data_IF_900606144656
#
_entry.id   IF_900606144656
#
_cell.length_a   1.000
_cell.length_b   1.000
_cell.length_c   1.000
_cell.angle_alpha   90.00
_cell.angle_beta   90.00
_cell.angle_gamma   90.00
#
_symmetry.space_group_name_H-M   'P 1'
#
loop_
_entity.id
_entity.type
_entity.pdbx_description
1 polymer ?
#
# COMPACT_ATOMS: atom_id res chain seq x y z
N UNK A 1 -52.80 24.07 43.49
CA UNK A 1 -53.14 23.32 44.39
C UNK A 1 -51.96 22.54 44.85
N UNK A 2 -51.15 23.21 45.67
CA UNK A 2 -49.64 22.62 46.81
C UNK A 2 -50.68 22.17 48.02
N UNK A 3 -50.35 21.36 48.93
CA UNK A 3 -49.45 21.47 49.26
C UNK A 3 -48.25 20.30 49.94
N UNK A 4 -46.84 20.50 49.76
CA UNK A 4 -46.41 21.61 50.84
C UNK A 4 -45.52 21.09 52.53
N UNK A 5 -44.82 20.77 52.76
CA UNK A 5 -43.84 21.32 54.11
C UNK A 5 -44.51 20.91 55.66
N UNK A 6 -44.23 20.46 56.68
CA UNK A 6 -42.09 20.44 56.63
C UNK A 6 -41.74 20.25 58.15
N UNK A 7 -40.35 20.45 58.50
CA UNK A 7 -39.61 20.77 59.58
C UNK A 7 -39.96 19.54 61.10
N UNK A 8 -38.84 19.44 61.71
CA UNK A 8 -37.56 20.33 62.01
C UNK A 8 -36.95 19.78 63.05
N UNK A 9 -35.74 19.53 63.12
CA UNK A 9 -33.96 20.53 64.23
C UNK A 9 -34.32 19.41 65.81
N UNK A 10 -32.92 19.32 65.90
CA UNK A 10 -32.17 19.18 67.19
C UNK A 10 -32.27 18.39 68.36
N UNK A 11 -31.16 17.25 68.79
CA UNK A 11 -30.92 17.77 70.21
C UNK A 11 -30.04 16.23 70.57
N UNK A 12 -28.63 17.02 70.51
CA UNK A 12 -27.22 16.25 71.35
C UNK A 12 -27.27 14.96 72.20
N UNK A 13 -26.17 13.86 72.22
CA UNK A 13 -25.49 13.56 73.02
C UNK A 13 -24.32 12.89 72.56
N UNK A 14 -23.28 12.97 73.35
CA UNK A 14 -21.72 13.07 72.96
C UNK A 14 -21.74 11.01 73.70
N UNK A 15 -20.83 10.59 72.76
CA UNK A 15 -19.41 10.13 73.52
C UNK A 15 -18.10 10.23 72.87
N UNK A 16 -17.39 10.27 73.49
CA UNK A 16 -15.67 10.59 73.59
C UNK A 16 -15.43 9.26 73.30
N UNK A 17 -14.32 8.69 72.28
CA UNK A 17 -13.13 8.30 72.46
C UNK A 17 -11.83 8.97 71.43
N UNK A 18 -11.19 9.26 72.27
CA UNK A 18 -9.69 9.84 71.68
C UNK A 18 -8.17 8.62 71.06
N UNK A 19 -8.28 8.70 69.60
CA UNK A 19 -6.93 7.93 69.77
C UNK A 19 -6.31 8.74 68.73
N UNK A 20 -5.07 9.27 69.54
CA UNK A 20 -3.80 10.40 68.87
C UNK A 20 -3.49 9.33 67.86
N UNK A 21 -3.16 9.63 66.86
CA UNK A 21 -2.26 9.08 65.75
C UNK A 21 -1.21 10.49 65.57
N UNK A 22 -0.46 10.53 65.76
CA UNK A 22 0.86 11.26 65.25
C UNK A 22 0.79 11.53 63.85
N UNK A 23 0.32 12.59 62.92
CA UNK A 23 0.92 12.88 61.82
C UNK A 23 2.64 13.33 61.29
N UNK A 24 2.78 12.59 60.67
CA UNK A 24 4.34 12.43 60.47
C UNK A 24 3.98 13.50 58.84
N UNK A 25 4.12 14.51 58.85
CA UNK A 25 4.53 15.14 57.50
C UNK A 25 5.52 15.13 57.09
N UNK A 26 5.48 14.11 55.91
CA UNK A 26 6.33 14.16 55.10
C UNK A 26 6.13 14.84 53.79
N UNK A 27 7.22 16.11 53.64
CA UNK A 27 7.22 17.01 52.47
C UNK A 27 8.02 16.30 51.60
N UNK A 28 7.07 15.70 50.60
CA UNK A 28 7.58 14.83 48.93
C UNK A 28 8.16 16.32 48.66
N UNK A 29 9.14 16.58 48.56
CA UNK A 29 9.89 17.63 47.63
C UNK A 29 10.07 17.02 46.42
N UNK A 30 8.71 17.29 45.35
CA UNK A 30 8.80 16.68 44.27
C UNK A 30 10.26 17.60 43.33
N UNK A 31 10.89 16.79 43.26
CA UNK A 31 12.41 17.06 42.24
C UNK A 31 11.46 17.29 40.86
N UNK A 32 10.51 18.23 40.50
CA UNK A 32 10.31 18.06 38.88
C UNK A 32 11.63 18.65 38.29
N UNK A 33 11.88 17.59 37.77
CA UNK A 33 13.22 17.38 36.50
C UNK A 33 12.06 18.21 35.78
N UNK A 34 12.57 19.41 35.26
CA UNK A 34 12.20 20.13 34.21
C UNK A 34 11.89 19.51 32.92
N UNK A 35 11.24 19.28 32.13
CA UNK A 35 11.33 18.53 30.67
C UNK A 35 12.36 19.48 29.99
N UNK A 36 13.16 19.10 29.43
CA UNK A 36 13.85 19.98 28.47
C UNK A 36 13.01 20.83 27.52
N UNK A 37 13.50 22.20 27.30
CA UNK A 37 12.36 23.10 26.71
C UNK A 37 12.76 22.56 25.09
N UNK A 38 11.85 23.24 24.09
CA UNK A 38 12.19 22.75 22.90
C UNK A 38 13.39 23.31 21.99
N UNK A 39 13.77 24.24 23.06
CA UNK A 39 15.51 24.95 22.87
C UNK A 39 16.53 23.85 22.70
N UNK A 40 16.32 22.54 23.28
CA UNK A 40 17.30 21.22 23.78
C UNK A 40 17.04 20.38 22.74
N UNK A 41 16.61 20.95 21.66
CA UNK A 41 16.27 19.69 20.40
C UNK A 41 17.50 20.25 19.15
N UNK A 42 18.26 19.59 18.73
CA UNK A 42 19.57 19.81 17.76
C UNK A 42 19.05 20.20 16.85
N UNK A 43 18.65 21.87 16.66
CA UNK A 43 18.20 22.26 15.08
C UNK A 43 16.98 22.16 15.00
N UNK A 44 15.83 21.54 15.43
CA UNK A 44 14.26 21.59 15.92
C UNK A 44 13.44 22.54 16.13
N UNK A 45 12.51 22.40 15.27
CA UNK A 45 11.90 23.60 15.93
C UNK A 45 10.30 23.03 15.98
N UNK A 46 9.66 23.01 16.81
CA UNK A 46 8.15 22.96 16.46
C UNK A 46 7.25 23.77 16.27
N UNK A 47 6.13 23.06 15.02
CA UNK A 47 5.43 24.17 14.11
C UNK A 47 4.22 23.33 14.54
N UNK A 48 3.15 24.37 14.31
CA UNK A 48 1.71 24.13 13.73
C UNK A 48 1.27 25.48 13.14
N UNK A 49 0.58 24.87 12.28
CA UNK A 49 -0.15 25.73 11.63
C UNK A 49 -1.12 27.22 12.56
N UNK A 50 -1.40 26.42 13.61
CA UNK A 50 -2.26 27.36 14.82
C UNK A 50 -2.01 27.26 15.94
N UNK A 51 -1.71 27.72 17.11
CA UNK A 51 -1.55 27.81 18.57
C UNK A 51 -2.24 26.88 19.68
N UNK A 52 -3.35 26.79 18.92
CA UNK A 52 -4.86 26.44 19.86
C UNK A 52 -4.69 24.56 19.55
N UNK A 53 -3.87 24.55 18.57
CA UNK A 53 -4.04 22.52 18.28
C UNK A 53 -2.64 22.23 17.98
N UNK A 54 -1.22 23.37 18.57
CA UNK A 54 -0.10 22.82 18.40
C UNK A 54 0.02 21.34 19.72
N UNK A 55 0.17 20.15 19.37
CA UNK A 55 0.83 19.07 19.65
C UNK A 55 2.39 19.64 21.31
N UNK A 56 2.22 19.12 22.51
CA UNK A 56 3.12 19.34 23.21
C UNK A 56 4.48 18.71 22.54
N UNK A 57 5.59 19.59 22.35
CA UNK A 57 6.89 19.03 21.90
C UNK A 57 7.48 19.03 22.83
N UNK A 58 8.51 17.66 23.14
CA UNK A 58 9.65 18.08 24.23
C UNK A 58 10.84 17.37 23.57
N UNK A 59 11.79 17.12 24.05
CA UNK A 59 13.14 15.96 23.56
C UNK A 59 13.10 15.27 25.14
N UNK A 60 12.47 13.81 25.23
CA UNK A 60 12.54 12.26 25.54
C UNK A 60 14.29 12.10 26.50
N UNK A 61 14.84 12.32 26.90
CA UNK A 61 15.81 11.29 27.64
C UNK A 61 15.67 9.97 27.64
N UNK A 62 14.77 9.97 28.22
CA UNK A 62 14.22 8.61 28.86
C UNK A 62 14.16 7.42 27.29
N UNK A 63 13.48 8.13 26.65
CA UNK A 63 13.09 7.08 25.26
C UNK A 63 13.84 7.43 24.09
N UNK A 64 14.34 6.43 23.66
CA UNK A 64 15.32 6.10 22.59
C UNK A 64 14.87 4.83 21.95
N UNK A 65 15.93 4.75 20.87
CA UNK A 65 16.18 3.36 19.90
C UNK A 65 17.10 2.67 20.35
N UNK A 66 18.43 3.47 19.91
CA UNK A 66 20.29 2.58 20.54
C UNK A 66 20.34 3.71 21.79
N UNK A 67 20.53 4.40 21.60
CA UNK A 67 20.66 5.66 22.63
C UNK A 67 19.91 6.65 23.25
N UNK A 68 20.37 7.27 24.53
CA UNK A 68 18.71 7.68 25.74
C UNK A 68 18.58 9.45 24.56
N UNK A 69 17.42 9.33 24.38
CA UNK A 69 16.90 10.70 23.49
C UNK A 69 16.26 10.40 21.87
N UNK A 70 15.14 11.07 22.13
CA UNK A 70 14.29 11.23 21.31
C UNK A 70 12.99 12.30 21.19
N UNK A 71 12.51 13.01 19.60
CA UNK A 71 11.58 13.96 19.82
C UNK A 71 10.49 13.55 19.85
N UNK A 72 9.60 13.93 21.50
CA UNK A 72 8.31 13.44 21.68
C UNK A 72 7.67 14.56 20.75
N UNK A 73 6.31 14.09 20.71
CA UNK A 73 5.25 15.11 20.02
C UNK A 73 3.56 14.42 20.97
N UNK A 74 3.17 14.74 21.89
CA UNK A 74 1.79 14.24 22.33
C UNK A 74 0.39 15.31 22.11
N UNK A 75 -0.72 14.35 21.91
CA UNK A 75 -1.73 15.34 21.19
C UNK A 75 -2.38 16.31 22.51
N UNK A 76 -1.95 16.25 23.47
CA UNK A 76 -2.28 16.85 24.87
C UNK A 76 -3.91 16.84 25.01
N UNK A 77 -4.50 16.14 24.66
CA UNK A 77 -5.86 16.12 24.73
C UNK A 77 -6.39 16.94 23.65
N UNK A 78 -6.30 17.63 23.18
CA UNK A 78 -6.30 18.53 22.28
C UNK A 78 -7.19 18.04 20.71
N UNK A 79 -8.69 17.76 20.10
CA UNK A 79 -9.05 17.31 19.21
C UNK A 79 -8.43 17.22 18.09
N UNK A 80 -8.59 18.88 17.36
CA UNK A 80 -7.93 18.84 16.91
C UNK A 80 -6.46 18.87 16.23
N UNK A 81 -5.26 17.79 17.29
CA UNK A 81 -3.74 18.40 17.36
C UNK A 81 -3.73 17.86 15.81
N UNK A 82 -2.48 18.97 15.97
CA UNK A 82 -1.52 19.27 14.52
C UNK A 82 -0.42 19.87 14.69
N UNK A 83 0.71 19.56 14.25
CA UNK A 83 1.92 19.85 14.47
C UNK A 83 2.72 18.87 13.85
N UNK A 84 4.37 19.64 13.65
CA UNK A 84 5.16 18.91 13.50
C UNK A 84 6.65 19.61 14.23
N UNK A 85 7.97 18.65 14.53
CA UNK A 85 9.25 18.91 14.26
C UNK A 85 9.84 19.30 12.78
N UNK A 86 10.37 20.51 12.80
CA UNK A 86 10.78 20.70 11.45
C UNK A 86 12.70 20.90 11.60
N UNK A 87 13.41 20.98 10.94
CA UNK A 87 14.77 20.82 10.73
C UNK A 87 15.22 21.06 9.50
N UNK A 88 15.95 22.22 9.23
CA UNK A 88 16.48 22.77 8.23
C UNK A 88 17.69 21.64 7.64
N UNK A 89 17.21 21.74 6.43
CA UNK A 89 18.84 20.41 5.96
C UNK A 89 19.51 21.36 4.78
N UNK A 90 20.39 21.93 5.00
CA UNK A 90 21.10 23.31 3.87
C UNK A 90 21.45 21.95 3.08
N UNK A 91 21.70 22.95 1.41
CA UNK A 91 22.14 22.69 0.49
C UNK A 91 22.31 21.04 0.17
N UNK A 92 21.17 20.94 -0.50
CA UNK A 92 20.99 19.95 -1.97
C UNK A 92 21.08 20.83 -2.79
N UNK A 93 21.74 19.56 -4.16
CA UNK A 93 21.97 19.98 -5.34
C UNK A 93 20.52 19.33 -6.30
N UNK A 94 20.42 20.28 -7.11
CA UNK A 94 18.98 19.82 -8.31
C UNK A 94 19.48 18.42 -8.99
N UNK A 95 18.65 17.22 -9.22
CA UNK A 95 18.49 16.42 -9.62
C UNK A 95 19.13 15.34 -8.92
N UNK A 96 20.18 15.37 -7.59
CA UNK A 96 20.92 14.79 -6.59
C UNK A 96 19.44 13.98 -6.03
N UNK A 97 20.10 12.74 -5.56
CA UNK A 97 18.91 11.68 -4.69
C UNK A 97 19.04 12.40 -3.32
N UNK A 98 18.55 11.95 -2.60
CA UNK A 98 18.62 11.77 -0.84
C UNK A 98 17.46 11.09 -0.55
N UNK A 99 17.71 10.25 0.57
CA UNK A 99 17.35 9.43 1.45
C UNK A 99 17.06 9.94 2.94
N UNK A 100 15.68 10.28 3.08
CA UNK A 100 15.71 10.48 4.48
C UNK A 100 14.73 8.77 5.30
N UNK A 101 15.41 9.04 6.30
CA UNK A 101 15.12 8.05 7.67
C UNK A 101 14.77 8.42 8.84
N UNK A 102 13.38 7.69 8.97
CA UNK A 102 13.33 8.38 10.38
C UNK A 102 12.35 7.02 11.04
N UNK A 103 12.73 6.84 12.12
CA UNK A 103 12.14 5.56 13.39
C UNK A 103 11.56 6.51 13.85
N UNK A 104 10.31 6.01 14.40
CA UNK A 104 9.25 6.46 15.60
C UNK A 104 8.71 5.36 16.11
N UNK A 105 8.23 5.55 17.75
CA UNK A 105 7.03 4.85 18.18
C UNK A 105 6.59 5.72 18.63
N UNK A 106 5.04 4.76 18.69
CA UNK A 106 3.44 5.45 19.37
C UNK A 106 3.34 4.58 20.83
N UNK A 107 2.71 5.69 21.46
CA UNK A 107 1.72 5.02 22.88
C UNK A 107 0.31 5.73 22.60
N UNK A 108 -1.08 5.06 22.74
CA UNK A 108 -2.31 5.50 22.65
C UNK A 108 -2.64 5.77 20.98
N UNK A 109 -2.18 5.26 20.46
CA UNK A 109 -2.23 6.28 18.87
C UNK A 109 -3.56 5.08 18.25
N UNK A 110 -4.62 5.72 17.75
CA UNK A 110 -5.53 5.04 16.76
C UNK A 110 -4.77 3.74 15.83
N UNK A 111 -4.85 2.30 16.47
CA UNK A 111 -5.48 1.67 14.68
C UNK A 111 -6.51 1.03 14.61
N UNK A 112 -6.48 1.14 13.22
CA UNK A 112 -6.13 1.09 12.21
C UNK A 112 -5.36 1.76 11.56
N UNK A 113 -5.60 3.61 11.48
CA UNK A 113 -5.25 4.27 10.99
C UNK A 113 -4.13 5.37 11.63
N UNK A 114 -2.82 4.33 12.37
CA UNK A 114 -1.65 4.92 12.36
C UNK A 114 -1.22 6.00 11.75
N UNK A 115 -1.12 5.59 10.15
CA UNK A 115 -0.33 6.10 9.00
C UNK A 115 -0.85 7.38 8.66
N UNK A 116 -2.17 7.95 9.15
CA UNK A 116 -2.69 9.31 8.85
C UNK A 116 -2.45 10.09 10.09
N UNK A 117 -2.09 9.92 10.98
CA UNK A 117 -1.81 10.44 12.17
C UNK A 117 0.20 10.88 12.45
N UNK A 118 0.83 9.78 11.42
CA UNK A 118 1.96 10.36 11.76
C UNK A 118 3.05 10.61 9.87
N UNK A 119 3.96 11.24 9.72
CA UNK A 119 4.09 11.17 8.82
C UNK A 119 5.51 12.03 8.71
N UNK A 120 6.93 10.92 8.16
CA UNK A 120 8.07 12.44 7.97
C UNK A 120 8.16 12.46 6.44
N UNK A 121 8.47 13.72 6.00
CA UNK A 121 8.48 14.40 4.81
C UNK A 121 9.60 15.25 4.62
N UNK A 122 10.06 15.14 3.53
CA UNK A 122 11.11 16.01 2.86
C UNK A 122 10.50 17.30 2.41
N UNK A 123 10.54 18.57 2.39
CA UNK A 123 10.47 19.62 2.19
C UNK A 123 10.93 20.90 1.29
N UNK A 124 11.25 20.52 -0.16
CA UNK A 124 12.14 21.13 -0.86
C UNK A 124 12.11 22.60 -0.75
N UNK A 125 13.29 23.15 -0.94
CA UNK A 125 13.28 25.12 -0.57
C UNK A 125 14.10 25.56 -1.56
N UNK A 126 13.72 26.24 -2.50
CA UNK A 126 14.25 27.47 -3.59
C UNK A 126 15.21 27.97 -2.36
N UNK A 127 16.09 29.09 -3.12
CA UNK A 127 17.25 30.36 -2.24
C UNK A 127 16.27 31.05 -1.22
N UNK A 128 15.15 31.24 -1.99
CA UNK A 128 14.36 32.58 -0.91
C UNK A 128 13.61 31.84 0.13
N UNK A 129 13.71 30.57 0.37
CA UNK A 129 13.32 29.92 1.41
C UNK A 129 11.86 29.14 0.75
N UNK A 130 10.99 29.17 -0.36
CA UNK A 130 10.08 29.09 -0.91
C UNK A 130 10.24 27.67 -1.12
N UNK A 131 8.62 27.07 -1.12
CA UNK A 131 8.94 25.54 -2.03
C UNK A 131 9.11 25.14 -3.10
N UNK A 132 10.02 24.35 -3.69
CA UNK A 132 10.89 24.00 -4.80
C UNK A 132 9.78 22.45 -4.86
N UNK A 133 9.04 22.41 -5.53
CA UNK A 133 8.30 21.66 -6.46
C UNK A 133 7.41 20.61 -5.35
N UNK A 134 7.42 19.73 -5.29
CA UNK A 134 6.15 18.45 -4.33
C UNK A 134 7.05 18.54 -2.98
N UNK A 135 5.93 18.08 -2.08
CA UNK A 135 6.48 17.23 -1.14
C UNK A 135 7.00 16.20 -0.76
N UNK A 136 7.63 15.61 -0.38
CA UNK A 136 7.73 13.49 -0.50
C UNK A 136 7.52 13.37 0.83
N UNK A 137 6.36 12.26 0.56
CA UNK A 137 6.06 11.42 1.71
C UNK A 137 6.97 10.22 1.99
N UNK A 138 7.68 10.05 3.26
CA UNK A 138 7.94 8.76 3.71
C UNK A 138 7.18 7.70 3.94
N UNK A 139 7.23 6.57 2.99
CA UNK A 139 5.89 5.79 3.26
C UNK A 139 6.18 4.13 3.14
N UNK A 140 8.12 3.99 2.96
CA UNK A 140 8.42 2.82 3.03
C UNK A 140 8.64 2.31 4.88
N UNK A 141 8.14 1.46 5.20
CA UNK A 141 7.78 0.84 6.64
C UNK A 141 8.73 -0.23 6.81
N UNK A 142 9.38 -0.20 8.00
CA UNK A 142 9.76 -1.90 8.49
C UNK A 142 9.85 -1.67 9.77
N UNK A 143 9.00 -2.86 10.45
CA UNK A 143 8.95 -2.70 12.23
C UNK A 143 10.37 -3.47 12.61
N UNK A 144 11.19 -3.03 13.81
CA UNK A 144 11.82 -3.23 14.72
C UNK A 144 11.61 -2.99 15.94
N UNK A 145 10.83 -3.92 16.81
CA UNK A 145 10.27 -4.22 17.88
C UNK A 145 9.37 -3.15 18.00
N UNK A 146 9.66 -2.33 19.20
CA UNK A 146 8.62 -1.30 19.10
C UNK A 146 8.31 -0.10 18.44
N UNK A 147 9.94 0.28 17.74
CA UNK A 147 9.91 1.10 16.62
C UNK A 147 9.50 0.65 15.42
N UNK A 148 8.85 1.32 14.46
CA UNK A 148 8.95 1.49 13.28
C UNK A 148 9.77 2.77 12.75
N UNK A 149 10.56 1.83 11.26
CA UNK A 149 11.24 2.58 10.40
C UNK A 149 10.51 3.60 9.25
N UNK A 150 10.62 4.68 8.75
CA UNK A 150 10.11 5.38 8.18
C UNK A 150 11.14 5.61 6.92
N UNK A 151 10.77 5.88 5.62
CA UNK A 151 12.21 6.09 4.56
C UNK A 151 11.45 6.67 3.19
N UNK A 152 12.23 7.36 2.49
CA UNK A 152 11.94 7.61 1.33
C UNK A 152 13.03 8.10 0.81
N UNK A 153 13.32 7.65 -0.44
CA UNK A 153 14.31 8.25 -2.08
C UNK A 153 13.45 8.89 -2.92
N UNK A 154 14.01 10.60 -2.34
CA UNK A 154 13.92 11.16 -3.76
C UNK A 154 14.56 11.90 -4.19
N UNK A 155 14.97 12.23 -5.76
CA UNK A 155 15.75 13.10 -6.46
C UNK A 155 15.31 14.80 -5.63
N UNK A 156 16.54 15.62 -5.72
CA UNK A 156 15.55 17.15 -5.58
C UNK A 156 15.02 17.90 -6.81
N UNK A 157 14.26 18.38 -6.84
CA UNK A 157 13.25 19.20 -7.91
C UNK A 157 14.99 19.97 -8.27
N UNK A 158 14.37 20.52 -9.95
CA UNK A 158 15.27 21.64 -10.32
C UNK A 158 15.89 23.02 -10.02
N UNK A 159 15.27 23.28 -8.99
CA UNK A 159 15.13 24.51 -8.44
C UNK A 159 15.32 25.07 -6.63
N UNK A 160 15.56 23.19 -6.59
CA UNK A 160 15.90 23.29 -5.17
C UNK A 160 16.87 23.69 -4.54
N UNK A 161 17.29 24.26 -3.61
CA UNK A 161 18.87 24.72 -3.07
C UNK A 161 18.70 24.53 -1.51
N UNK A 162 17.78 24.18 -1.03
CA UNK A 162 17.69 23.59 0.67
C UNK A 162 16.75 22.26 0.67
N UNK A 163 16.32 21.61 1.83
CA UNK A 163 15.53 20.73 2.27
C UNK A 163 14.90 21.37 3.28
N UNK A 164 13.71 21.22 3.87
CA UNK A 164 13.63 20.89 5.06
C UNK A 164 12.59 19.38 5.59
N UNK A 165 12.83 18.61 6.58
CA UNK A 165 12.63 17.71 7.11
C UNK A 165 11.70 18.15 8.37
N UNK A 166 10.43 17.20 8.36
CA UNK A 166 9.19 17.20 8.62
C UNK A 166 8.90 16.08 9.15
N UNK A 167 8.40 16.17 10.70
CA UNK A 167 7.90 15.02 11.64
C UNK A 167 6.58 15.25 12.56
N UNK A 168 5.75 14.63 12.12
CA UNK A 168 4.21 15.05 11.81
C UNK A 168 3.40 14.58 12.96
N UNK A 169 2.71 14.87 14.43
CA UNK A 169 1.54 14.22 14.45
C UNK A 169 0.39 15.28 14.26
N UNK A 170 -0.82 14.42 13.82
CA UNK A 170 -1.86 14.94 12.92
C UNK A 170 -3.07 13.99 14.06
N UNK A 171 -4.29 14.61 14.56
CA UNK A 171 -5.72 13.73 14.21
C UNK A 171 -5.76 13.04 15.59
N UNK A 172 -4.86 12.76 16.47
CA UNK A 172 -4.38 11.88 17.38
C UNK A 172 -4.48 12.63 19.42
N UNK A 173 -5.17 13.07 19.53
CA UNK A 173 -5.32 13.14 20.73
C UNK A 173 -4.90 12.91 22.11
N UNK A 174 -5.16 12.08 22.13
CA UNK A 174 -4.29 11.27 23.25
C UNK A 174 -3.26 10.81 22.36
N UNK A 175 -2.57 10.45 21.73
CA UNK A 175 -1.83 9.59 21.63
C UNK A 175 -0.02 10.67 21.76
N UNK A 176 1.10 9.52 22.45
CA UNK A 176 2.56 10.26 21.89
C UNK A 176 3.17 9.99 21.05
N UNK A 177 3.76 10.28 20.08
CA UNK A 177 5.11 9.86 19.17
C UNK A 177 6.59 10.49 19.53
N UNK A 178 6.84 9.05 19.48
CA UNK A 178 9.02 9.75 19.68
C UNK A 178 9.24 8.99 17.96
N UNK A 179 10.33 10.01 17.53
CA UNK A 179 11.06 10.81 16.02
C UNK A 179 12.39 10.17 17.61
N UNK A 180 13.37 8.96 16.21
CA UNK A 180 14.80 8.79 16.80
C UNK A 180 15.26 8.73 15.79
N UNK A 181 16.68 8.34 15.17
CA UNK A 181 17.94 7.95 13.97
C UNK A 181 17.08 8.93 13.02
N UNK A 182 16.82 10.26 12.95
CA UNK A 182 16.51 11.01 11.62
C UNK A 182 17.67 11.49 10.89
N UNK A 183 17.75 10.75 9.61
CA UNK A 183 19.14 11.12 8.63
C UNK A 183 18.10 11.67 7.45
N UNK A 184 18.97 12.62 7.47
CA UNK A 184 19.25 13.16 5.77
C UNK A 184 20.02 12.71 4.66
N UNK A 185 20.40 11.92 3.67
CA UNK A 185 21.53 12.06 2.96
C UNK A 185 21.54 11.82 1.55
N UNK A 186 22.57 12.07 0.93
CA UNK A 186 22.81 11.96 -0.11
C UNK A 186 22.81 10.49 -0.70
N UNK A 187 22.48 9.96 -1.95
CA UNK A 187 21.94 8.56 -1.96
C UNK A 187 22.55 8.19 -3.89
N UNK A 188 22.93 7.44 -3.79
CA UNK A 188 23.10 7.21 -5.69
C UNK A 188 21.74 6.84 -6.28
N UNK A 189 21.80 7.59 -7.76
CA UNK A 189 20.25 7.12 -8.07
C UNK A 189 20.28 6.03 -7.95
N UNK A 190 18.93 5.63 -7.52
CA UNK A 190 18.35 4.07 -7.52
C UNK A 190 17.95 3.66 -9.04
N UNK A 191 18.53 2.36 -9.11
CA UNK A 191 18.83 2.15 -10.48
C UNK A 191 17.62 1.57 -10.85
N UNK A 192 17.27 1.69 -12.24
CA UNK A 192 16.42 1.16 -13.17
C UNK A 192 16.03 -0.69 -12.83
N UNK A 193 14.83 -0.95 -12.51
CA UNK A 193 14.41 -2.15 -12.60
C UNK A 193 13.78 -2.24 -13.65
N UNK A 194 14.17 -2.72 -14.74
CA UNK A 194 13.14 -2.93 -15.30
C UNK A 194 12.92 -4.31 -16.09
N UNK A 195 11.28 -4.89 -16.41
CA UNK A 195 11.00 -5.64 -16.75
C UNK A 195 10.19 -5.93 -18.11
N UNK A 196 10.21 -6.83 -18.69
CA UNK A 196 9.98 -7.04 -19.79
C UNK A 196 8.77 -7.67 -19.93
N UNK A 197 7.53 -7.37 -20.06
CA UNK A 197 5.86 -7.93 -19.94
C UNK A 197 5.42 -8.18 -21.24
N UNK A 198 5.02 -9.37 -21.84
CA UNK A 198 3.99 -9.77 -22.75
C UNK A 198 2.40 -10.22 -21.76
N UNK A 199 1.93 -9.59 -22.87
CA UNK A 199 0.55 -9.70 -22.78
C UNK A 199 -0.27 -10.60 -24.17
N UNK A 200 -1.02 -11.52 -23.75
CA UNK A 200 -1.78 -12.13 -25.14
C UNK A 200 -3.13 -11.62 -25.67
N UNK A 201 -3.20 -11.60 -26.25
CA UNK A 201 -4.91 -11.83 -27.29
C UNK A 201 -4.96 -12.52 -28.04
N UNK A 202 -5.57 -13.67 -27.59
CA UNK A 202 -5.89 -15.10 -28.72
C UNK A 202 -7.08 -15.69 -27.89
N UNK A 203 -8.07 -15.92 -28.91
CA UNK A 203 -9.49 -16.57 -28.73
C UNK A 203 -9.40 -17.98 -29.48
N UNK A 204 -9.18 -18.84 -28.97
CA UNK A 204 -9.31 -19.99 -29.72
C UNK A 204 -10.69 -20.42 -29.90
N UNK A 205 -10.49 -20.91 -31.14
CA UNK A 205 -12.27 -21.38 -31.98
C UNK A 205 -12.34 -23.08 -32.08
N UNK A 206 -13.08 -24.21 -31.80
CA UNK A 206 -13.55 -25.55 -32.41
C UNK A 206 -12.53 -25.98 -31.80
N UNK A 207 -11.88 -26.06 -30.23
CA UNK A 207 -10.90 -26.82 -30.18
C UNK A 207 -10.45 -27.77 -29.56
N UNK A 208 -11.94 -28.69 -29.94
CA UNK A 208 -12.80 -29.86 -29.21
C UNK A 208 -12.64 -29.83 -27.28
N UNK A 209 -11.48 -29.17 -27.15
CA UNK A 209 -11.53 -29.36 -25.46
C UNK A 209 -10.63 -28.61 -25.00
N UNK A 210 -10.19 -28.58 -23.53
CA UNK A 210 -9.42 -27.46 -22.42
C UNK A 210 -7.56 -27.80 -23.69
N UNK A 211 -7.66 -29.12 -23.66
CA UNK A 211 -6.43 -29.23 -23.90
C UNK A 211 -5.70 -28.83 -25.31
N UNK A 212 -6.97 -28.37 -26.21
CA UNK A 212 -6.69 -28.02 -27.02
C UNK A 212 -6.84 -26.23 -27.59
N UNK A 213 -7.59 -26.02 -26.82
CA UNK A 213 -7.22 -24.33 -26.25
C UNK A 213 -6.21 -23.87 -25.46
N UNK A 214 -5.67 -24.66 -24.52
CA UNK A 214 -4.34 -24.52 -23.94
C UNK A 214 -3.33 -24.92 -25.20
N UNK A 215 -3.42 -25.48 -25.60
CA UNK A 215 -2.22 -25.77 -26.85
C UNK A 215 -1.89 -24.75 -27.65
N UNK A 216 -2.97 -23.88 -28.29
CA UNK A 216 -3.26 -22.92 -29.05
C UNK A 216 -2.47 -21.37 -28.22
N UNK A 217 -2.65 -21.55 -27.20
CA UNK A 217 -1.90 -20.56 -25.96
C UNK A 217 -0.89 -20.83 -26.08
N UNK A 218 -0.07 -22.26 -25.94
CA UNK A 218 1.12 -22.31 -25.66
C UNK A 218 1.94 -22.11 -26.92
N UNK A 219 1.54 -22.67 -28.27
CA UNK A 219 2.03 -22.71 -29.53
C UNK A 219 2.53 -20.80 -29.64
N UNK A 220 1.28 -20.37 -28.93
CA UNK A 220 1.74 -18.97 -29.80
C UNK A 220 2.72 -17.94 -28.86
N UNK A 221 2.32 -18.31 -27.31
CA UNK A 221 3.53 -17.65 -26.34
C UNK A 221 4.95 -18.24 -26.66
N UNK A 222 5.05 -19.59 -27.25
CA UNK A 222 6.76 -20.61 -27.90
C UNK A 222 7.32 -19.71 -28.95
N UNK A 223 6.03 -19.66 -30.00
CA UNK A 223 6.27 -18.65 -30.92
C UNK A 223 6.36 -17.21 -30.91
N UNK A 224 5.86 -16.36 -30.23
CA UNK A 224 5.54 -14.92 -30.87
C UNK A 224 6.12 -14.31 -29.77
N UNK A 225 6.09 -14.91 -28.20
CA UNK A 225 7.05 -14.27 -27.08
C UNK A 225 8.31 -14.29 -26.94
N UNK A 226 9.21 -13.31 -27.13
CA UNK A 226 10.46 -12.91 -26.50
C UNK A 226 11.24 -13.61 -25.94
N UNK A 227 12.29 -14.16 -26.32
CA UNK A 227 12.86 -15.45 -25.12
C UNK A 227 13.48 -14.16 -23.41
N UNK A 228 13.47 -13.04 -23.74
CA UNK A 228 14.07 -12.25 -22.71
C UNK A 228 13.03 -11.47 -22.08
N UNK A 229 11.70 -12.27 -21.83
CA UNK A 229 10.59 -11.56 -21.66
C UNK A 229 10.71 -12.41 -19.74
N UNK A 230 10.22 -11.35 -19.18
CA UNK A 230 9.87 -11.56 -17.36
C UNK A 230 9.00 -12.03 -17.11
N UNK A 231 7.79 -11.58 -17.62
CA UNK A 231 6.33 -11.45 -16.82
C UNK A 231 5.44 -11.88 -18.47
N UNK A 232 4.99 -13.16 -18.09
CA UNK A 232 3.84 -13.38 -19.58
C UNK A 232 2.07 -13.26 -18.99
N UNK A 233 1.32 -12.58 -19.42
CA UNK A 233 -0.25 -12.90 -18.92
C UNK A 233 -1.08 -13.17 -20.21
N UNK A 234 -1.81 -14.53 -20.06
CA UNK A 234 -3.04 -15.05 -20.70
C UNK A 234 -3.95 -14.34 -20.60
N UNK A 235 -5.14 -14.87 -20.95
CA UNK A 235 -6.24 -14.14 -20.57
C UNK A 235 -7.07 -15.19 -19.70
N UNK A 236 -8.43 -14.55 -19.23
CA UNK A 236 -9.17 -15.31 -18.41
C UNK A 236 -9.53 -16.81 -19.37
N UNK A 237 -10.48 -17.38 -18.34
CA UNK A 237 -11.51 -18.66 -18.88
C UNK A 237 -10.10 -19.54 -20.00
N UNK A 238 -9.32 -19.48 -19.88
CA UNK A 238 -8.40 -20.24 -21.20
C UNK A 238 -8.77 -21.83 -21.22
N UNK A 239 -8.89 -22.09 -20.16
CA UNK A 239 -9.36 -23.65 -20.22
C UNK A 239 -11.12 -23.77 -21.21
N UNK A 240 -11.27 -23.13 -21.05
CA UNK A 240 -13.70 -22.75 -21.45
C UNK A 240 -13.39 -22.41 -22.81
N UNK A 241 -12.54 -21.70 -23.02
CA UNK A 241 -12.71 -20.38 -24.89
C UNK A 241 -12.61 -21.31 -25.52
N UNK A 242 -13.31 -21.62 -26.77
CA UNK A 242 -13.56 -22.19 -28.33
C UNK A 242 -13.98 -23.65 -27.72
N UNK A 243 -14.18 -24.09 -26.43
CA UNK A 243 -14.76 -25.62 -26.86
C UNK A 243 -15.82 -25.75 -26.62
N UNK A 244 -17.03 -24.76 -26.48
CA UNK A 244 -18.55 -25.01 -26.13
C UNK A 244 -19.08 -25.94 -24.96
N UNK A 245 -17.99 -26.10 -24.30
CA UNK A 245 -18.12 -27.06 -23.06
C UNK A 245 -18.47 -26.08 -22.39
N UNK A 246 -19.18 -26.62 -20.48
CA UNK A 246 -19.86 -25.99 -19.15
C UNK A 246 -18.99 -26.06 -17.74
N UNK A 247 -18.50 -24.84 -17.19
CA UNK A 247 -17.95 -25.25 -16.39
C UNK A 247 -17.47 -25.99 -15.77
N UNK A 248 -18.37 -26.92 -14.93
CA UNK A 248 -18.12 -27.86 -14.65
C UNK A 248 -17.52 -29.55 -15.42
N UNK A 249 -17.59 -29.46 -16.85
CA UNK A 249 -16.39 -30.43 -17.77
C UNK A 249 -15.49 -30.01 -17.87
N UNK A 250 -15.27 -28.84 -17.59
CA UNK A 250 -13.84 -28.27 -17.76
C UNK A 250 -13.03 -27.83 -16.44
N UNK A 251 -13.47 -27.85 -15.49
CA UNK A 251 -13.03 -27.23 -14.29
C UNK A 251 -11.91 -28.67 -13.87
N UNK A 252 -10.74 -28.37 -13.37
CA UNK A 252 -9.89 -28.83 -13.06
C UNK A 252 -9.46 -28.36 -11.62
N UNK A 253 -7.93 -29.47 -11.09
CA UNK A 253 -7.67 -29.34 -10.35
C UNK A 253 -6.29 -28.22 -10.28
N UNK A 254 -5.75 -27.26 -9.27
CA UNK A 254 -4.79 -26.40 -9.19
C UNK A 254 -3.86 -26.49 -8.27
N UNK A 255 -2.45 -27.36 -8.44
CA UNK A 255 -2.47 -27.42 -9.71
C UNK A 255 -3.14 -28.88 -10.73
N UNK A 256 -2.82 -29.05 -11.59
CA UNK A 256 -3.70 -29.63 -12.67
C UNK A 256 -3.35 -29.42 -14.39
N UNK A 257 -3.51 -30.17 -15.27
CA UNK A 257 -3.07 -30.23 -16.52
C UNK A 257 -2.60 -29.14 -17.44
N UNK A 258 -3.25 -28.23 -17.17
CA UNK A 258 -3.27 -26.99 -17.51
C UNK A 258 -1.96 -26.05 -16.99
N UNK A 259 -1.92 -26.26 -16.03
CA UNK A 259 -0.83 -25.60 -14.86
C UNK A 259 0.17 -26.17 -15.22
N UNK A 260 0.47 -27.65 -15.98
CA UNK A 260 1.69 -28.52 -16.16
C UNK A 260 1.85 -28.31 -17.37
N UNK A 261 1.13 -27.98 -18.09
CA UNK A 261 0.98 -27.02 -20.14
C UNK A 261 2.02 -26.58 -19.81
N UNK A 262 1.45 -25.08 -18.90
CA UNK A 262 1.97 -24.00 -19.29
C UNK A 262 3.26 -23.62 -18.17
N UNK A 263 3.36 -24.34 -17.38
CA UNK A 263 4.77 -24.41 -16.38
C UNK A 263 5.85 -24.95 -17.28
N UNK A 264 5.28 -26.31 -18.03
CA UNK A 264 6.31 -26.45 -18.95
C UNK A 264 7.45 -25.14 -20.16
N UNK A 265 5.84 -24.33 -20.71
CA UNK A 265 6.52 -23.26 -21.19
C UNK A 265 6.60 -22.00 -20.37
N UNK A 266 6.56 -21.34 -18.88
CA UNK A 266 6.86 -20.25 -18.39
C UNK A 266 8.69 -21.22 -17.94
N UNK A 267 9.00 -22.56 -17.73
CA UNK A 267 10.26 -23.01 -17.36
C UNK A 267 10.75 -22.79 -18.82
N UNK A 268 10.51 -23.42 -19.64
CA UNK A 268 11.17 -23.32 -21.18
C UNK A 268 11.48 -21.46 -21.35
N UNK A 269 10.88 -20.43 -21.63
CA UNK A 269 10.91 -18.84 -21.56
C UNK A 269 11.29 -18.62 -20.02
N UNK A 270 12.16 -19.32 -19.25
CA UNK A 270 12.29 -18.72 -17.74
C UNK A 270 11.60 -17.73 -17.71
N UNK A 271 10.15 -17.52 -17.37
CA UNK A 271 9.59 -16.52 -16.99
C UNK A 271 8.33 -16.46 -16.57
N UNK A 272 7.88 -15.64 -15.33
CA UNK A 272 6.36 -16.03 -14.56
C UNK A 272 5.52 -15.76 -15.99
N UNK A 273 4.65 -16.63 -15.91
CA UNK A 273 3.94 -16.44 -16.88
C UNK A 273 1.97 -16.79 -15.40
N UNK A 274 1.41 -15.76 -16.04
CA UNK A 274 -0.07 -15.81 -15.34
C UNK A 274 -1.52 -16.54 -16.35
N UNK A 275 -2.14 -17.38 -15.87
CA UNK A 275 -3.48 -17.38 -16.58
C UNK A 275 -4.73 -17.43 -15.68
N UNK A 276 -5.80 -17.30 -16.48
CA UNK A 276 -7.33 -17.31 -15.83
C UNK A 276 -7.71 -18.86 -16.42
N UNK A 277 -8.49 -19.76 -15.12
CA UNK A 277 -8.86 -21.15 -15.01
C UNK A 277 -10.10 -20.91 -14.52
N UNK A 278 -10.26 -22.62 -14.91
CA UNK A 278 -11.55 -22.64 -13.93
C UNK A 278 -10.61 -23.89 -13.42
N UNK A 279 -11.07 -23.65 -11.74
CA UNK A 279 -10.58 -24.40 -10.84
C UNK A 279 -11.92 -25.56 -10.00
N UNK A 280 -10.81 -26.13 -10.19
CA UNK A 280 -12.26 -27.91 -9.26
C UNK A 280 -11.67 -28.01 -7.94
N UNK A 281 -11.99 -27.68 -6.66
CA UNK A 281 -11.97 -27.68 -5.25
C UNK A 281 -13.25 -28.99 -5.04
N UNK A 282 -12.72 -30.22 -4.80
CA UNK A 282 -13.56 -31.01 -4.49
C UNK A 282 -15.33 -31.19 -5.20
N UNK A 283 -16.36 -30.58 -4.75
CA UNK A 283 -17.21 -29.84 -5.23
C UNK A 283 -17.80 -28.53 -5.64
N UNK A 284 -16.52 -28.03 -4.98
CA UNK A 284 -16.76 -26.17 -5.62
C UNK A 284 -15.99 -26.49 -6.62
N UNK A 285 -16.58 -25.20 -7.64
CA UNK A 285 -15.32 -24.68 -8.49
C UNK A 285 -15.52 -22.61 -8.35
N UNK A 286 -14.24 -22.76 -8.89
CA UNK A 286 -13.86 -21.08 -8.99
C UNK A 286 -13.51 -20.67 -10.58
N UNK A 287 -13.34 -19.39 -10.40
CA UNK A 287 -13.00 -19.16 -11.59
C UNK A 287 -11.65 -18.13 -11.02
N UNK A 288 -10.28 -18.88 -11.75
CA UNK A 288 -9.29 -18.86 -10.80
C UNK A 288 -8.14 -18.14 -11.83
N UNK A 289 -7.46 -17.37 -11.01
CA UNK A 289 -5.92 -16.94 -12.15
C UNK A 289 -4.87 -17.80 -10.92
N UNK A 290 -3.65 -18.14 -12.00
CA UNK A 290 -3.31 -19.30 -11.60
C UNK A 290 -1.39 -18.41 -11.60
N UNK A 291 -0.65 -17.99 -10.78
CA UNK A 291 0.89 -17.46 -11.21
C UNK A 291 1.53 -18.60 -10.86
N UNK A 292 2.32 -19.05 -12.27
CA UNK A 292 3.39 -19.94 -12.27
C UNK A 292 5.02 -19.35 -12.24
N UNK A 293 6.01 -19.77 -11.60
CA UNK A 293 7.23 -19.40 -11.37
C UNK A 293 7.80 -19.35 -12.51
N UNK A 294 9.23 -19.18 -12.67
CA UNK A 294 10.35 -19.26 -13.80
C UNK A 294 10.56 -20.62 -13.79
N UNK A 295 10.75 -21.64 -12.97
CA UNK A 295 10.78 -23.16 -12.82
C UNK A 295 9.51 -23.86 -13.19
N UNK A 296 8.74 -23.55 -13.58
CA UNK A 296 6.96 -23.56 -14.26
C UNK A 296 6.12 -24.38 -13.14
N UNK A 297 6.40 -23.93 -11.32
CA UNK A 297 5.46 -24.23 -10.62
C UNK A 297 4.99 -23.69 -10.33
N UNK A 298 3.55 -23.51 -9.40
CA UNK A 298 2.39 -23.31 -9.35
C UNK A 298 3.25 -22.33 -8.12
N UNK A 299 3.20 -20.54 -8.05
CA UNK A 299 3.69 -19.62 -7.20
C UNK A 299 2.34 -19.46 -6.17
N UNK A 300 1.60 -19.69 -6.76
CA UNK A 300 0.21 -19.34 -6.11
C UNK A 300 -0.89 -18.72 -7.34
N UNK A 301 -2.31 -18.49 -6.26
CA UNK A 301 -3.22 -18.55 -7.38
C UNK A 301 -4.59 -17.36 -6.27
N UNK A 302 -5.24 -16.98 -7.24
CA UNK A 302 -6.24 -15.70 -6.85
C UNK A 302 -7.56 -16.25 -7.60
N UNK A 303 -8.57 -16.16 -6.68
CA UNK A 303 -10.00 -16.58 -6.92
C UNK A 303 -10.94 -15.74 -7.04
N UNK A 304 -11.55 -15.94 -8.57
CA UNK A 304 -12.52 -14.00 -8.61
C UNK A 304 -13.53 -13.97 -7.12
N UNK A 305 -13.43 -12.62 -7.01
CA UNK A 305 -14.16 -12.01 -5.55
C UNK A 305 -15.21 -11.69 -6.22
N UNK A 306 -15.05 -11.02 -7.25
CA UNK A 306 -16.56 -10.46 -7.44
C UNK A 306 -16.84 -10.94 -8.88
N UNK A 307 -18.93 -11.90 -8.88
CA UNK A 307 -19.09 -12.95 -10.13
C UNK A 307 -19.65 -11.86 -10.85
N UNK A 308 -19.80 -11.79 -11.85
CA UNK A 308 -20.81 -11.55 -12.74
C UNK A 308 -22.24 -12.45 -12.68
N UNK A 309 -23.29 -12.47 -12.80
CA UNK A 309 -24.90 -12.85 -13.12
C UNK A 309 -24.33 -14.84 -13.61
N UNK A 310 -23.94 -14.19 -14.71
CA UNK A 310 -23.70 -15.46 -15.78
C UNK A 310 -22.98 -16.53 -15.20
N UNK A 311 -22.07 -16.06 -14.12
CA UNK A 311 -20.35 -17.49 -13.52
C UNK A 311 -21.44 -17.87 -12.18
N UNK A 312 -22.42 -16.82 -11.36
CA UNK A 312 -22.67 -17.05 -10.04
C UNK A 312 -24.36 -18.09 -10.94
N UNK A 313 -24.88 -17.71 -12.11
CA UNK A 313 -26.31 -18.95 -12.53
C UNK A 313 -25.58 -20.41 -12.52
N UNK A 314 -24.74 -20.00 -13.21
CA UNK A 314 -23.23 -21.45 -13.61
C UNK A 314 -23.15 -22.01 -12.52
N UNK A 315 -23.05 -21.53 -11.19
CA UNK A 315 -22.33 -21.87 -10.24
C UNK A 315 -21.35 -22.08 -9.81
N UNK A 316 -20.30 -21.24 -10.27
CA UNK A 316 -19.41 -20.99 -9.77
C UNK A 316 -19.74 -19.88 -8.21
N UNK A 317 -18.38 -20.11 -6.89
CA UNK A 317 -18.06 -19.59 -5.83
C UNK A 317 -16.86 -18.54 -5.95
N UNK A 318 -17.33 -17.58 -4.96
CA UNK A 318 -16.43 -16.90 -5.30
C UNK A 318 -14.93 -16.65 -4.45
N UNK A 319 -14.44 -16.06 -4.62
CA UNK A 319 -12.96 -15.83 -3.84
C UNK A 319 -13.26 -15.07 -2.48
N UNK A 320 -12.26 -15.50 -1.78
CA UNK A 320 -12.44 -14.50 -0.09
C UNK A 320 -11.19 -13.57 0.13
N UNK A 321 -10.41 -13.63 -0.98
CA UNK A 321 -9.18 -12.50 -0.46
C UNK A 321 -8.10 -12.03 -1.99
N UNK A 322 -7.79 -11.32 -1.79
CA UNK A 322 -6.81 -10.47 -2.46
C UNK A 322 -5.17 -10.62 -2.47
N UNK A 323 -5.00 -11.63 -2.81
CA UNK A 323 -3.01 -11.75 -2.27
C UNK A 323 -2.46 -11.27 -3.45
N UNK A 324 -1.41 -11.14 -2.78
CA UNK A 324 -0.24 -10.63 -3.60
C UNK A 324 0.84 -11.85 -3.82
N UNK A 325 1.83 -11.75 -4.72
CA UNK A 325 3.28 -12.48 -5.22
C UNK A 325 4.36 -12.00 -4.62
N UNK A 326 5.57 -12.41 -4.48
CA UNK A 326 6.50 -12.06 -4.32
C UNK A 326 7.12 -12.82 -5.50
N UNK A 327 7.60 -11.83 -6.56
CA UNK A 327 8.46 -12.26 -7.83
C UNK A 327 10.06 -11.74 -7.16
N UNK A 328 10.78 -12.53 -8.29
CA UNK A 328 12.76 -12.33 -8.48
C UNK A 328 12.60 -10.37 -9.05
N UNK A 329 12.01 -9.69 -9.66
CA UNK A 329 11.98 -8.47 -9.65
C UNK A 329 10.74 -7.39 -9.21
N UNK A 330 9.88 -7.78 -8.72
CA UNK A 330 8.93 -7.07 -7.44
C UNK A 330 7.95 -7.86 -7.24
N UNK A 331 6.49 -7.20 -6.79
CA UNK A 331 5.10 -7.77 -6.26
C UNK A 331 4.24 -7.66 -7.43
N UNK A 332 3.70 -8.68 -7.68
CA UNK A 332 2.23 -8.54 -8.58
C UNK A 332 1.05 -9.47 -7.78
N UNK A 333 0.17 -8.22 -7.91
CA UNK A 333 -1.05 -8.94 -7.56
C UNK A 333 -2.04 -9.69 -9.01
N UNK A 334 -3.20 -10.04 -9.01
CA UNK A 334 -4.36 -10.25 -9.45
C UNK A 334 -5.40 -10.10 -9.69
N UNK A 335 -6.14 -9.53 -10.62
CA UNK A 335 -8.08 -9.59 -10.38
C UNK A 335 -8.06 -10.04 -12.02
N UNK A 336 -8.94 -10.58 -11.44
CA UNK A 336 -10.00 -10.64 -12.98
C UNK A 336 -11.43 -10.43 -13.20
N UNK A 337 -11.25 -9.73 -14.43
CA UNK A 337 -12.66 -9.46 -15.14
C UNK A 337 -13.31 -8.63 -14.58
N UNK A 338 -14.80 -9.01 -13.84
CA UNK A 338 -15.37 -8.40 -13.07
C UNK A 338 -15.02 -7.56 -12.16
N UNK A 339 -14.16 -7.61 -11.20
CA UNK A 339 -13.72 -7.45 -10.12
C UNK A 339 -13.01 -5.88 -10.76
N UNK A 340 -12.59 -5.52 -11.95
CA UNK A 340 -12.24 -3.96 -12.55
C UNK A 340 -13.41 -3.17 -12.15
N UNK A 341 -14.88 -3.48 -12.32
CA UNK A 341 -15.54 -2.94 -11.90
C UNK A 341 -15.65 -2.06 -10.50
N UNK A 342 -15.00 -2.89 -9.63
CA UNK A 342 -14.68 -2.83 -7.52
C UNK A 342 -13.79 -1.80 -8.00
N UNK A 343 -13.45 -0.97 -6.94
CA UNK A 343 -12.13 -0.41 -6.87
C UNK A 343 -11.18 -1.02 -5.66
N UNK A 344 -12.02 -2.28 -4.58
CA UNK A 344 -11.39 -2.43 -3.82
C UNK A 344 -10.15 -3.54 -3.75
N UNK A 345 -10.51 -4.72 -4.99
CA UNK A 345 -9.44 -5.12 -5.52
C UNK A 345 -8.36 -4.63 -5.79
N UNK A 346 -8.08 -3.89 -7.00
CA UNK A 346 -6.82 -2.75 -6.85
C UNK A 346 -6.18 -2.30 -5.66
N UNK A 347 -6.96 -1.24 -5.17
CA UNK A 347 -7.01 -0.75 -4.09
C UNK A 347 -5.89 -1.49 -2.51
N UNK A 348 -6.92 -2.99 -2.69
CA UNK A 348 -6.36 -3.86 -1.75
C UNK A 348 -5.29 -4.17 -2.07
N UNK A 349 -4.83 -4.91 -3.22
CA UNK A 349 -3.85 -5.43 -3.80
C UNK A 349 -2.33 -4.31 -3.89
N UNK A 350 -2.43 -2.94 -4.18
CA UNK A 350 -2.03 -2.22 -3.99
C UNK A 350 -1.17 -1.29 -2.87
N UNK A 351 -2.30 -1.74 -1.60
CA UNK A 351 -2.10 -1.46 -0.36
C UNK A 351 -1.06 -2.96 0.48
N UNK A 352 -1.07 -3.67 -0.25
CA UNK A 352 -0.45 -4.64 0.22
C UNK A 352 0.80 -4.56 -0.65
N UNK A 353 1.39 -3.85 -1.72
CA UNK A 353 2.96 -3.52 -2.17
C UNK A 353 2.45 -4.12 -3.45
N UNK A 354 1.43 -4.35 -4.03
CA UNK A 354 1.61 -4.47 -5.60
C UNK A 354 2.01 -3.56 -6.47
N UNK A 355 3.46 -3.68 -7.16
CA UNK A 355 3.78 -2.90 -7.95
C UNK A 355 3.16 -3.23 -10.25
N UNK A 356 2.91 -4.62 -10.08
CA UNK A 356 1.87 -4.63 -11.16
C UNK A 356 0.72 -5.67 -11.02
N UNK A 357 -0.54 -5.30 -11.90
CA UNK A 357 -1.59 -5.90 -11.39
C UNK A 357 -2.05 -6.35 -12.48
N UNK A 358 -2.28 -7.62 -12.89
CA UNK A 358 -2.24 -8.48 -13.48
C UNK A 358 -3.68 -8.87 -13.93
N UNK A 359 -4.54 -8.48 -15.16
CA UNK A 359 -5.99 -8.24 -15.10
C UNK A 359 -5.98 -9.41 -16.60
N UNK A 360 -5.87 -10.76 -16.23
CA UNK A 360 -7.65 -11.61 -17.15
C UNK A 360 -8.64 -11.61 -17.14
N UNK A 361 -8.86 -10.92 -18.63
CA UNK A 361 -10.63 -10.69 -18.55
C UNK A 361 -11.05 -10.67 -19.96
N UNK A 362 -12.42 -10.97 -19.83
CA UNK A 362 -13.08 -11.72 -21.14
C UNK A 362 -13.36 -10.11 -21.96
N UNK A 363 -14.15 -9.49 -20.95
CA UNK A 363 -15.00 -7.97 -21.26
C UNK A 363 -15.22 -6.86 -19.93
N UNK A 364 -15.08 -5.67 -20.01
CA UNK A 364 -15.08 -4.86 -19.14
C UNK A 364 -14.94 -3.05 -19.83
N UNK A 365 -15.17 -2.29 -18.73
CA UNK A 365 -14.44 -1.03 -19.01
C UNK A 365 -13.21 -0.61 -18.99
N UNK A 366 -12.83 -0.14 -20.28
CA UNK A 366 -11.46 -0.14 -20.16
C UNK A 366 -10.88 1.75 -19.07
N UNK A 367 -12.25 2.50 -19.58
CA UNK A 367 -12.01 3.61 -18.14
C UNK A 367 -12.14 3.19 -17.05
N UNK A 368 -12.49 2.22 -16.25
CA UNK A 368 -12.82 1.76 -14.78
C UNK A 368 -11.36 0.88 -14.88
N UNK A 369 -10.62 0.62 -16.04
CA UNK A 369 -9.32 -0.49 -15.66
C UNK A 369 -8.09 0.88 -16.09
N UNK A 370 -8.34 2.05 -16.68
CA UNK A 370 -7.56 3.06 -16.63
C UNK A 370 -7.72 3.92 -15.11
N UNK A 371 -8.86 3.45 -14.57
CA UNK A 371 -9.18 4.70 -13.10
C UNK A 371 -8.14 3.53 -12.16
N UNK A 372 -8.08 2.08 -12.01
CA UNK A 372 -7.55 1.16 -11.36
C UNK A 372 -6.07 1.24 -11.72
N UNK A 373 -5.39 1.57 -12.34
CA UNK A 373 -4.19 1.63 -12.76
C UNK A 373 -3.68 3.15 -12.16
N UNK A 374 -3.94 3.93 -12.14
CA UNK A 374 -4.21 5.64 -11.93
C UNK A 374 -4.18 5.87 -10.94
N UNK A 375 -5.17 5.39 -9.53
CA UNK A 375 -5.87 5.78 -8.52
C UNK A 375 -5.05 4.59 -7.72
N UNK A 376 -4.50 3.68 -7.93
CA UNK A 376 -3.36 2.92 -7.06
C UNK A 376 -1.80 2.93 -7.15
N UNK A 377 -1.57 4.01 -8.93
CA UNK A 377 -0.53 4.03 -8.84
C UNK A 377 0.55 2.70 -9.34
N UNK A 378 -0.14 1.70 -9.98
CA UNK A 378 0.17 0.20 -10.23
C UNK A 378 0.04 0.35 -11.64
N UNK A 379 1.21 -0.42 -12.21
CA UNK A 379 1.50 -0.99 -13.97
C UNK A 379 -0.37 -2.15 -13.79
N UNK A 380 -0.94 -2.43 -15.00
CA UNK A 380 -1.77 -2.46 -15.26
C UNK A 380 -1.64 -3.88 -16.74
N UNK A 381 -1.95 -4.62 -16.30
CA UNK A 381 -1.38 -5.95 -17.62
C UNK A 381 -2.67 -5.98 -17.74
N UNK A 382 -3.19 -6.20 -19.16
CA UNK A 382 -4.47 -6.99 -19.44
C UNK A 382 -4.13 -7.46 -20.67
N UNK A 383 -5.32 -8.87 -20.31
CA UNK A 383 -5.35 -9.32 -21.64
C UNK A 383 -6.52 -10.62 -21.41
N UNK A 384 -7.10 -10.05 -22.95
CA UNK A 384 -8.61 -10.47 -23.13
C UNK A 384 -9.00 -10.56 -24.63
N UNK A 385 -10.08 -10.98 -24.48
CA UNK A 385 -10.79 -11.18 -25.76
C UNK A 385 -11.71 -9.97 -26.11
N UNK A 386 -12.86 -9.30 -25.86
CA UNK A 386 -13.74 -8.34 -25.87
C UNK A 386 -12.96 -7.17 -24.94
N UNK A 387 -12.53 -7.84 -24.23
CA UNK A 387 -11.79 -6.67 -23.61
C UNK A 387 -10.11 -5.95 -24.19
N UNK A 388 -10.30 -5.16 -24.67
CA UNK A 388 -8.62 -4.78 -25.51
C UNK A 388 -7.30 -5.21 -24.43
N UNK A 389 -6.17 -6.01 -25.21
CA UNK A 389 -5.19 -6.41 -24.57
C UNK A 389 -4.25 -5.49 -24.72
N UNK A 390 -3.49 -5.32 -23.59
CA UNK A 390 -2.65 -3.98 -23.20
C UNK A 390 -1.72 -4.31 -22.18
N UNK A 391 -0.40 -3.25 -22.12
CA UNK A 391 0.54 -3.16 -20.63
C UNK A 391 0.34 -1.35 -20.93
N UNK A 392 -0.63 -1.28 -19.01
CA UNK A 392 -0.69 0.31 -18.99
C UNK A 392 0.27 0.57 -18.14
N UNK A 393 0.68 2.11 -17.58
CA UNK A 393 1.37 2.98 -16.86
C UNK A 393 0.44 3.21 -15.49
N UNK A 394 1.17 3.27 -14.75
CA UNK A 394 0.58 4.15 -13.45
C UNK A 394 -0.61 5.47 -13.32
N UNK A 395 0.06 6.05 -14.97
CA UNK A 395 -0.79 7.17 -15.27
C UNK A 395 -2.06 7.28 -16.01
N UNK A 396 -2.51 5.69 -16.30
CA UNK A 396 -3.25 5.65 -17.76
C UNK A 396 -3.11 5.58 -19.07
N UNK A 397 -1.72 5.60 -19.44
CA UNK A 397 -0.56 5.43 -20.45
C UNK A 397 -0.69 4.02 -20.97
N UNK A 398 -1.01 3.76 -22.14
CA UNK A 398 -0.58 2.59 -22.78
C UNK A 398 0.53 2.38 -23.42
N UNK A 399 1.47 1.26 -23.16
CA UNK A 399 2.92 1.26 -23.54
C UNK A 399 2.48 0.45 -24.53
N UNK A 400 1.70 -0.03 -24.70
CA UNK A 400 2.47 -1.34 -25.65
C UNK A 400 0.52 -2.16 -26.19
N UNK A 401 -0.15 -2.25 -27.24
CA UNK A 401 -1.49 -3.31 -27.17
C UNK A 401 -1.45 -4.58 -28.48
N UNK A 402 -2.02 -5.02 -28.26
CA UNK A 402 -2.26 -6.26 -28.78
C UNK A 402 -3.68 -6.43 -29.81
N UNK A 403 -3.67 -6.42 -31.26
CA UNK A 403 -4.78 -7.08 -32.04
C UNK A 403 -5.19 -8.68 -31.28
N UNK A 404 -5.79 -9.20 -32.00
CA UNK A 404 -6.17 -10.32 -32.35
C UNK A 404 -5.31 -11.20 -32.70
N UNK A 405 -5.06 -12.66 -32.29
CA UNK A 405 -3.97 -13.60 -32.55
C UNK A 405 -2.58 -13.08 -32.36
N UNK A 406 -2.23 -12.14 -31.47
CA UNK A 406 -1.03 -11.21 -31.12
C UNK A 406 -0.45 -11.03 -29.93
N UNK A 407 0.93 -10.99 -29.82
CA UNK A 407 1.46 -10.48 -28.28
C UNK A 407 1.88 -9.04 -28.15
N UNK A 408 1.29 -8.36 -27.13
CA UNK A 408 2.14 -6.78 -27.10
C UNK A 408 3.05 -7.15 -25.86
N UNK A 409 3.82 -6.67 -25.98
CA UNK A 409 5.30 -5.88 -25.23
C UNK A 409 5.84 -5.27 -25.10
N UNK A 410 6.25 -4.56 -23.57
CA UNK A 410 6.51 -3.43 -23.30
C UNK A 410 7.51 -3.65 -22.28
N UNK A 411 8.87 -3.39 -21.81
CA UNK A 411 9.41 -2.89 -20.87
C UNK A 411 8.82 -1.90 -19.95
N UNK A 412 8.48 -2.22 -18.71
CA UNK A 412 8.10 -1.31 -17.40
C UNK A 412 9.19 -1.14 -16.70
N UNK A 413 9.58 0.15 -16.10
CA UNK A 413 10.47 0.06 -14.89
C UNK A 413 9.47 0.54 -13.75
N UNK A 414 10.35 -0.46 -12.78
CA UNK A 414 9.42 -0.68 -11.24
C UNK A 414 10.36 0.51 -10.06
N UNK A 415 11.18 1.22 -10.52
CA UNK A 415 11.72 2.29 -10.07
C UNK A 415 11.70 3.36 -10.59
N UNK A 416 11.12 4.03 -11.85
CA UNK A 416 10.64 4.62 -12.08
C UNK A 416 9.36 5.17 -10.92
N UNK A 417 9.84 6.29 -11.10
CA UNK A 417 8.99 7.32 -10.15
C UNK A 417 7.58 8.14 -11.26
N UNK A 418 6.51 7.66 -10.63
CA UNK A 418 5.30 8.70 -11.89
C UNK A 418 4.89 9.89 -10.94
N UNK A 419 5.22 10.85 -11.64
CA UNK A 419 4.83 12.16 -10.52
C UNK A 419 3.26 13.34 -11.15
N UNK A 420 2.69 13.30 -10.30
CA UNK A 420 1.58 14.09 -11.00
C UNK A 420 1.98 15.52 -10.55
N UNK A 421 1.72 16.53 -11.79
CA UNK A 421 2.00 17.77 -11.71
C UNK A 421 1.66 18.53 -10.71
N UNK A 422 0.46 18.49 -9.76
CA UNK A 422 -0.21 18.97 -8.67
C UNK A 422 0.01 18.30 -7.60
N UNK A 423 0.43 17.00 -7.08
CA UNK A 423 0.55 16.18 -6.07
C UNK A 423 1.54 15.57 -6.01
N UNK A 424 2.54 15.67 -6.84
CA UNK A 424 4.16 14.84 -6.68
C UNK A 424 3.61 13.44 -7.17
N UNK A 425 4.87 12.54 -6.45
CA UNK A 425 4.81 11.36 -6.41
C UNK A 425 3.23 10.87 -5.06
N UNK A 426 2.67 9.90 -6.01
CA UNK A 426 1.21 9.56 -5.46
C UNK A 426 1.93 8.13 -4.44
N UNK A 427 2.60 7.56 -4.95
CA UNK A 427 2.75 6.40 -4.55
C UNK A 427 2.92 6.72 -2.90
N UNK A 428 3.70 7.44 -2.29
CA UNK A 428 4.48 7.90 -1.00
C UNK A 428 2.80 8.61 -0.19
N UNK A 429 1.85 9.17 -0.82
CA UNK A 429 1.24 10.41 -0.20
C UNK A 429 -0.12 8.82 -0.35
N UNK A 430 -0.36 8.63 -1.08
CA UNK A 430 -1.50 7.20 -1.14
C UNK A 430 -1.66 6.22 0.43
N UNK A 431 -0.46 5.55 0.42
CA UNK A 431 -0.24 5.22 1.56
C UNK A 431 -0.57 5.91 2.93
N UNK A 432 -0.36 6.96 2.96
CA UNK A 432 -0.30 7.95 3.88
C UNK A 432 -1.92 8.57 4.28
N UNK A 433 -2.42 8.73 3.09
CA UNK A 433 -3.77 9.68 3.55
C UNK A 433 -5.15 8.61 3.64
N UNK A 434 -4.43 7.22 3.37
CA UNK A 434 -5.67 5.93 3.43
C UNK A 434 -6.36 6.25 4.95
N UNK A 435 -7.91 6.17 4.36
CA UNK A 435 -8.79 6.66 5.24
C UNK A 435 -9.47 4.76 5.97
N UNK A 436 -8.69 4.02 6.60
CA UNK A 436 -8.98 2.66 7.40
C UNK A 436 -9.95 3.00 8.81
N UNK A 437 -9.60 4.14 9.50
CA UNK A 437 -10.83 4.30 10.48
C UNK A 437 -12.46 5.06 10.06
N UNK A 438 -12.53 5.22 8.73
CA UNK A 438 -13.92 5.72 8.38
C UNK A 438 -14.46 3.91 7.93
N UNK A 439 -15.53 4.04 8.58
CA UNK A 439 -16.05 2.26 8.86
C UNK A 439 -16.85 2.84 7.00
N UNK A 440 -17.04 1.80 6.24
CA UNK A 440 -17.70 1.81 5.15
C UNK A 440 -18.70 0.31 5.05
N UNK A 441 -19.82 0.66 5.69
CA UNK A 441 -21.10 -0.76 6.01
C UNK A 441 -21.55 -1.27 4.99
#
# INVERSE_FOLDING_TARGET
>A
MAPVLGLGVCGARAYTDRVRILGLALLFAALGAAAPRIDDAEGWTLWSPREEIQPRGWSDPLVGREAPGSLALSGASKPGVFGEWRRAASAVEPGRWYRLTAYYRTKDMPRPSERQHVAARIAWLQANGKGAGRQEYAWKTEREGEWTKLSVEAPAPPDAAAARLELRLAYAPTATLWWDDVSFEPVETPAARPVKVATVNLRPLNTGGREGSIERFAELVEKDVPADTDLILLPEGATIVGTGLKYPDIAETVPGPTTERLGQVAKAKNAWLAVGLYEREGTVIYNTAVLLDREGRVAGKYRKVYLPREEMDGGLTPGDSYPTFQTDFGRVGMMICWDVQYADPARALALDGAEVVLLPIWGGSETLAAARAIENHVFLVTSGYDHPTYVMDPMGERMAQAPEGKVAVATIDLAKRYEWPWLGSMRGRFYHEIRRDVPVE
#
